data_IF_165981492182
#
_entry.id   IF_165981492182
#
_cell.length_a   1.000
_cell.length_b   1.000
_cell.length_c   1.000
_cell.angle_alpha   90.00
_cell.angle_beta   90.00
_cell.angle_gamma   90.00
#
_symmetry.space_group_name_H-M   'P 1'
#
loop_
_entity.id
_entity.type
_entity.pdbx_description
1 polymer ?
#
# COMPACT_ATOMS: atom_id res chain seq x y z
N UNK A 1 3.89 25.15 -21.72
CA UNK A 1 3.44 23.98 -21.65
C UNK A 1 3.37 23.49 -20.61
N UNK A 2 2.23 23.37 -20.47
CA UNK A 2 1.57 22.58 -18.85
C UNK A 2 1.59 21.37 -19.40
N UNK A 3 2.49 20.36 -19.23
CA UNK A 3 2.49 19.08 -19.06
C UNK A 3 1.46 18.43 -18.66
N UNK A 4 0.50 17.64 -19.47
CA UNK A 4 -0.75 17.28 -19.00
C UNK A 4 -0.42 16.05 -18.58
N UNK A 5 0.39 15.86 -17.79
CA UNK A 5 0.65 14.48 -17.04
C UNK A 5 -0.12 13.99 -15.73
N UNK A 6 -1.36 13.63 -16.77
CA UNK A 6 -2.26 12.39 -16.15
C UNK A 6 -2.00 11.29 -15.79
N UNK A 7 -2.22 10.95 -14.51
CA UNK A 7 -1.22 9.41 -13.70
C UNK A 7 -2.46 8.23 -14.52
N UNK A 8 -1.48 7.32 -15.28
CA UNK A 8 -1.75 5.99 -15.58
C UNK A 8 -3.09 5.30 -15.15
N UNK A 9 -3.18 5.39 -13.30
CA UNK A 9 -4.02 5.02 -12.83
C UNK A 9 -5.72 5.80 -13.28
N UNK A 10 -5.70 7.03 -13.44
CA UNK A 10 -7.13 8.05 -13.86
C UNK A 10 -8.05 7.61 -14.80
N UNK A 11 -7.99 6.20 -15.43
CA UNK A 11 -8.67 6.39 -16.15
C UNK A 11 -10.19 5.28 -15.29
N UNK A 12 -9.62 5.00 -14.27
CA UNK A 12 -11.35 4.34 -13.71
C UNK A 12 -11.91 5.47 -12.85
N UNK A 13 -13.06 5.21 -13.09
CA UNK A 13 -14.12 5.64 -12.66
C UNK A 13 -14.80 5.57 -11.07
N UNK A 14 -14.35 6.14 -9.93
CA UNK A 14 -15.10 5.84 -8.74
C UNK A 14 -16.50 6.41 -8.18
N UNK A 15 -17.21 5.44 -7.59
CA UNK A 15 -18.28 6.30 -7.34
C UNK A 15 -17.82 7.41 -6.26
N UNK A 16 -19.16 8.31 -6.43
CA UNK A 16 -18.87 9.84 -5.79
C UNK A 16 -19.75 9.58 -4.59
N UNK A 17 -19.65 10.46 -3.52
CA UNK A 17 -20.40 10.15 -1.84
C UNK A 17 -20.40 11.86 -1.69
N UNK A 18 -21.83 11.81 -1.02
CA UNK A 18 -22.40 13.24 -0.56
C UNK A 18 -21.32 13.95 0.56
N UNK A 19 -21.44 15.06 0.84
CA UNK A 19 -20.74 15.55 1.45
C UNK A 19 -21.74 15.57 2.83
N UNK A 20 -20.40 15.38 4.56
CA UNK A 20 -21.13 15.35 5.66
C UNK A 20 -22.50 16.37 5.53
N UNK A 21 -23.96 16.18 6.22
CA UNK A 21 -24.52 17.22 6.25
C UNK A 21 -24.94 16.87 7.60
N UNK A 22 -25.07 18.10 8.48
CA UNK A 22 -25.33 18.13 10.00
C UNK A 22 -24.02 17.42 10.93
N UNK A 23 -24.76 16.90 12.24
CA UNK A 23 -24.13 15.53 12.74
C UNK A 23 -24.16 14.55 12.58
N UNK A 24 -23.84 13.75 12.82
CA UNK A 24 -23.60 12.07 12.77
C UNK A 24 -22.78 11.56 13.97
N UNK A 25 -22.94 10.21 14.57
CA UNK A 25 -22.58 9.62 15.44
C UNK A 25 -22.17 8.37 14.58
N UNK A 26 -21.04 7.47 15.04
CA UNK A 26 -20.16 6.44 14.89
C UNK A 26 -19.17 5.85 15.56
N UNK A 27 -19.18 4.58 15.80
CA UNK A 27 -18.46 3.39 16.69
C UNK A 27 -16.93 4.30 16.24
N UNK A 28 -16.64 4.18 14.97
CA UNK A 28 -15.46 4.48 14.79
C UNK A 28 -15.32 5.14 13.76
N UNK A 29 -14.63 6.26 13.32
CA UNK A 29 -14.64 7.41 12.48
C UNK A 29 -13.00 7.42 12.04
N UNK A 30 -12.73 7.24 10.56
CA UNK A 30 -11.79 7.29 9.52
C UNK A 30 -11.71 8.45 8.56
N UNK A 31 -10.15 8.98 9.01
CA UNK A 31 -9.58 10.37 8.63
C UNK A 31 -8.95 10.05 7.48
N UNK A 32 -9.73 10.58 6.74
CA UNK A 32 -8.89 9.99 5.19
C UNK A 32 -9.29 8.72 4.30
N UNK A 33 -9.91 9.33 2.89
CA UNK A 33 -10.66 8.25 2.19
C UNK A 33 -9.62 7.84 0.73
N UNK A 34 -8.11 7.58 1.42
CA UNK A 34 -7.05 6.94 0.75
C UNK A 34 -7.28 5.35 0.63
N UNK A 35 -6.99 4.71 0.02
CA UNK A 35 -6.09 3.14 0.60
C UNK A 35 -6.31 2.57 1.81
N UNK A 36 -5.39 3.60 2.72
CA UNK A 36 -5.10 3.03 4.22
C UNK A 36 -6.54 3.61 5.16
N UNK A 37 -7.03 4.79 4.53
CA UNK A 37 -8.17 4.46 5.52
C UNK A 37 -9.62 3.60 4.63
N UNK A 38 -9.46 3.14 3.87
CA UNK A 38 -10.56 1.96 3.44
C UNK A 38 -9.58 0.74 3.26
N UNK A 39 -8.66 0.29 3.47
CA UNK A 39 -8.12 -0.82 4.05
C UNK A 39 -8.27 -1.12 5.72
N UNK A 40 -8.14 0.35 6.59
CA UNK A 40 -8.60 0.52 7.96
C UNK A 40 -9.76 0.13 7.81
N UNK A 41 -11.28 1.21 7.78
CA UNK A 41 -12.52 0.66 7.81
C UNK A 41 -12.82 -0.58 7.23
N UNK A 42 -12.09 -0.97 6.23
CA UNK A 42 -12.20 -3.06 5.66
C UNK A 42 -11.83 -3.59 6.97
N UNK A 43 -10.27 -3.38 7.58
CA UNK A 43 -10.61 -4.33 9.10
C UNK A 43 -11.37 -4.42 10.16
N UNK A 44 -11.71 -2.81 10.69
CA UNK A 44 -12.64 -2.51 11.33
C UNK A 44 -13.97 -3.29 11.01
N UNK A 45 -14.25 -3.53 9.94
CA UNK A 45 -15.77 -4.30 9.66
C UNK A 45 -15.35 -5.90 10.34
N UNK A 46 -14.04 -6.31 9.98
CA UNK A 46 -13.65 -7.51 10.06
C UNK A 46 -13.94 -8.13 11.36
N UNK A 47 -13.36 -6.92 12.36
CA UNK A 47 -13.08 -7.18 13.51
C UNK A 47 -14.88 -6.79 14.73
N UNK A 48 -15.50 -6.68 13.54
CA UNK A 48 -16.93 -6.94 14.41
C UNK A 48 -17.56 -4.95 14.29
N UNK A 49 -16.70 -4.11 14.04
CA UNK A 49 -17.22 -2.61 14.31
C UNK A 49 -18.10 -2.42 12.84
N UNK A 50 -19.46 -2.22 13.06
CA UNK A 50 -20.84 -1.47 12.44
C UNK A 50 -20.82 -0.51 12.19
N UNK A 51 -20.78 0.41 13.08
CA UNK A 51 -21.17 1.89 12.82
C UNK A 51 -20.04 2.58 12.10
N UNK A 52 -19.46 2.74 11.02
CA UNK A 52 -18.41 2.88 10.50
C UNK A 52 -18.71 4.16 9.57
N UNK A 53 -17.69 5.51 9.84
CA UNK A 53 -17.59 6.90 8.93
C UNK A 53 -16.21 6.81 8.58
N UNK A 54 -16.32 7.28 7.36
CA UNK A 54 -14.95 7.41 6.40
C UNK A 54 -15.04 9.30 6.25
N UNK A 55 -14.47 10.15 6.29
CA UNK A 55 -14.38 11.21 5.77
C UNK A 55 -13.26 11.53 4.97
N UNK A 56 -13.61 11.98 3.95
CA UNK A 56 -12.57 12.71 2.96
C UNK A 56 -12.65 14.15 2.50
N UNK A 57 -11.69 15.01 3.25
CA UNK A 57 -11.81 16.35 2.48
C UNK A 57 -12.05 16.92 1.10
N UNK A 58 -11.41 15.73 -0.27
CA UNK A 58 -12.09 16.13 -1.46
C UNK A 58 -12.21 14.76 -2.06
N UNK A 59 -12.28 14.18 -2.92
CA UNK A 59 -12.34 13.20 -3.48
C UNK A 59 -11.84 11.38 -3.02
N UNK A 60 -12.57 10.53 -2.97
CA UNK A 60 -12.13 9.21 -2.43
C UNK A 60 -10.94 9.10 -3.16
N UNK A 61 -9.80 8.32 -2.75
CA UNK A 61 -8.19 8.05 -3.66
C UNK A 61 -7.37 8.77 -4.27
N UNK A 62 -8.26 10.66 -4.08
CA UNK A 62 -7.40 11.66 -5.06
C UNK A 62 -6.57 12.22 -4.57
N UNK A 63 -5.76 11.79 -3.38
CA UNK A 63 -4.31 11.78 -3.36
C UNK A 63 -3.22 10.57 -3.42
N UNK A 64 -2.60 10.51 -2.81
CA UNK A 64 -1.44 9.23 -3.11
C UNK A 64 -1.98 8.49 -3.96
N UNK A 65 -2.93 7.55 -3.75
CA UNK A 65 -3.50 6.78 -4.16
C UNK A 65 -3.45 6.47 -5.62
N UNK A 66 -4.30 7.67 -6.31
CA UNK A 66 -4.40 8.08 -7.65
C UNK A 66 -2.98 8.45 -8.22
N UNK A 67 -1.72 8.09 -7.62
CA UNK A 67 -0.51 8.59 -8.14
C UNK A 67 0.75 7.75 -7.45
N UNK A 68 0.37 6.88 -7.15
CA UNK A 68 1.22 5.89 -6.69
C UNK A 68 2.51 4.43 -7.98
N UNK A 69 2.80 3.82 -7.54
CA UNK A 69 3.77 2.77 -8.27
C UNK A 69 3.34 1.65 -8.60
N UNK A 70 1.88 1.93 -7.83
CA UNK A 70 1.35 0.18 -8.31
C UNK A 70 1.67 -0.92 -7.80
N UNK A 71 2.48 -0.86 -6.61
CA UNK A 71 3.53 -1.98 -5.89
C UNK A 71 2.71 -2.38 -4.51
N UNK A 72 3.19 -3.21 -4.29
CA UNK A 72 2.65 -4.29 -3.05
C UNK A 72 4.18 -4.84 -2.94
N UNK A 73 5.06 -4.39 -2.39
CA UNK A 73 6.34 -4.80 -1.67
C UNK A 73 6.66 -4.73 -0.16
N UNK A 74 7.65 -5.24 0.17
CA UNK A 74 8.65 -5.69 1.48
C UNK A 74 9.33 -4.72 1.28
N UNK A 75 9.61 -4.65 -0.37
CA UNK A 75 11.56 -3.75 -0.50
C UNK A 75 11.00 -2.64 -0.75
N UNK A 76 11.63 -1.43 -0.10
CA UNK A 76 11.44 -0.11 -0.16
C UNK A 76 12.34 0.27 -0.25
N UNK A 77 12.99 0.22 -1.12
CA UNK A 77 15.03 0.99 -1.60
C UNK A 77 15.69 -0.12 -0.60
N UNK A 78 17.21 0.53 -0.45
CA UNK A 78 18.04 -0.18 0.94
C UNK A 78 17.66 0.37 2.12
N UNK A 79 16.41 -0.47 2.69
CA UNK A 79 15.95 -0.38 4.02
C UNK A 79 15.81 -1.28 5.35
N UNK A 80 16.02 -2.47 4.93
CA UNK A 80 16.85 -3.40 6.45
C UNK A 80 17.95 -2.70 6.98
N UNK A 81 18.80 -2.67 6.29
CA UNK A 81 20.07 -2.02 6.79
C UNK A 81 19.93 -0.79 7.28
N UNK A 82 19.30 -0.34 7.11
CA UNK A 82 18.92 1.44 7.82
C UNK A 82 18.07 1.16 8.94
N UNK A 83 17.19 0.35 8.89
CA UNK A 83 16.50 -0.20 10.38
C UNK A 83 17.04 -1.22 11.48
N UNK A 84 17.79 -1.63 10.91
CA UNK A 84 18.71 -2.30 11.75
C UNK A 84 19.58 -1.56 12.56
N UNK A 85 19.74 -0.21 11.49
CA UNK A 85 21.05 0.64 12.41
C UNK A 85 20.70 1.64 12.90
N UNK A 86 18.75 1.93 12.70
CA UNK A 86 18.10 2.95 13.53
C UNK A 86 17.73 2.82 14.67
N UNK A 87 16.46 1.70 14.26
CA UNK A 87 15.65 1.15 15.28
C UNK A 87 15.81 -0.23 15.77
N UNK A 88 16.90 -0.69 15.85
CA UNK A 88 17.29 -1.70 16.24
C UNK A 88 16.81 -2.88 15.70
N UNK A 89 17.23 -4.07 16.20
CA UNK A 89 16.80 -5.32 15.28
C UNK A 89 14.92 -5.32 15.82
N UNK A 90 14.35 -5.29 17.12
CA UNK A 90 13.07 -5.63 17.28
C UNK A 90 12.04 -4.33 15.81
N UNK A 91 12.62 -3.29 15.93
CA UNK A 91 12.07 -2.51 15.17
C UNK A 91 11.78 -2.70 13.09
N UNK A 92 12.92 -3.16 13.24
CA UNK A 92 13.02 -3.62 11.92
C UNK A 92 12.12 -5.02 11.97
N UNK A 93 12.21 -5.84 12.97
CA UNK A 93 11.67 -6.90 12.23
C UNK A 93 10.37 -6.76 12.47
N UNK A 94 9.89 -5.76 13.35
CA UNK A 94 8.41 -5.39 13.17
C UNK A 94 7.48 -4.87 11.42
N UNK A 95 8.63 -4.30 11.64
CA UNK A 95 8.60 -3.58 9.89
C UNK A 95 8.93 -4.36 8.85
N UNK A 96 9.54 -5.63 8.57
CA UNK A 96 9.84 -6.33 8.02
C UNK A 96 8.19 -7.30 8.16
N UNK A 97 7.43 -7.81 9.10
CA UNK A 97 6.45 -8.72 9.37
C UNK A 97 5.50 -7.82 9.10
N UNK A 98 4.88 -6.46 9.51
CA UNK A 98 4.30 -5.75 9.00
C UNK A 98 4.01 -5.53 7.21
N UNK A 99 5.63 -5.83 6.62
CA UNK A 99 5.49 -5.32 5.24
C UNK A 99 4.94 -6.85 4.62
N UNK A 100 5.29 -7.62 4.89
CA UNK A 100 5.53 -9.05 4.42
C UNK A 100 3.87 -9.43 4.74
N UNK A 101 3.89 -9.12 5.97
CA UNK A 101 2.14 -9.38 5.86
C UNK A 101 1.27 -8.42 5.10
N UNK A 102 1.34 -7.41 4.72
CA UNK A 102 0.48 -6.49 3.94
C UNK A 102 0.62 -6.99 3.13
N UNK A 103 1.85 -7.47 2.04
CA UNK A 103 1.77 -8.30 1.04
C UNK A 103 0.66 -9.42 0.71
N UNK A 104 0.76 -10.54 2.24
CA UNK A 104 -0.27 -11.65 2.03
C UNK A 104 -1.57 -11.03 2.04
N UNK A 105 -1.63 -10.03 3.07
CA UNK A 105 -3.05 -9.84 3.19
C UNK A 105 -3.84 -8.95 2.48
N UNK A 106 -3.18 -8.25 1.36
CA UNK A 106 -3.60 -7.99 -0.15
C UNK A 106 -4.12 -8.78 -0.92
N UNK A 107 -3.60 -10.01 -1.04
CA UNK A 107 -4.02 -11.26 -1.72
C UNK A 107 -5.19 -12.21 -1.59
N UNK A 108 -5.40 -12.07 0.11
CA UNK A 108 -6.19 -12.34 0.89
C UNK A 108 -7.29 -11.85 0.44
N UNK A 109 -7.06 -10.10 0.87
CA UNK A 109 -8.66 -9.28 0.39
C UNK A 109 -9.02 -9.36 -1.01
N UNK A 110 -7.95 -9.25 -2.02
CA UNK A 110 -8.76 -9.83 -3.44
C UNK A 110 -9.03 -10.62 -3.43
N UNK A 111 -8.77 -11.67 -2.86
CA UNK A 111 -9.19 -13.04 -3.30
C UNK A 111 -10.70 -13.17 -2.50
N UNK A 112 -11.21 -13.14 -1.29
CA UNK A 112 -11.97 -13.35 -0.62
C UNK A 112 -12.96 -12.55 -1.11
N UNK A 113 -12.96 -11.24 -1.93
CA UNK A 113 -13.79 -10.16 -2.06
C UNK A 113 -14.02 -10.48 -3.69
N UNK A 114 -12.66 -10.90 -4.32
CA UNK A 114 -13.16 -11.47 -6.07
C UNK A 114 -13.18 -10.03 -6.19
N UNK A 115 -11.76 -9.32 -6.26
CA UNK A 115 -11.80 -7.82 -6.38
C UNK A 115 -11.02 -8.22 -7.81
N UNK A 116 -11.80 -7.76 -8.42
CA UNK A 116 -10.93 -7.72 -10.23
C UNK A 116 -10.25 -6.33 -10.46
N UNK A 117 -8.44 -6.21 -10.12
CA UNK A 117 -7.56 -5.17 -9.49
C UNK A 117 -6.17 -5.54 -10.57
N UNK A 118 -6.17 -6.38 -11.77
CA UNK A 118 -4.97 -6.70 -12.12
C UNK A 118 -3.83 -7.13 -11.36
N UNK A 119 -4.34 -7.94 -10.30
CA UNK A 119 -3.50 -8.11 -9.54
C UNK A 119 -2.39 -9.36 -10.22
N UNK A 120 -0.68 -9.21 -9.70
CA UNK A 120 0.10 -10.25 -10.43
C UNK A 120 1.24 -10.39 -9.66
N UNK A 121 1.11 -11.59 -9.06
CA UNK A 121 2.15 -11.95 -8.43
C UNK A 121 3.87 -11.86 -9.23
N UNK A 122 4.72 -10.89 -8.61
CA UNK A 122 6.28 -10.59 -9.32
C UNK A 122 6.91 -10.90 -8.17
N UNK A 123 8.42 -10.87 -8.79
CA UNK A 123 9.28 -10.24 -8.09
C UNK A 123 9.56 -8.65 -8.02
N UNK A 124 10.04 -8.44 -6.89
CA UNK A 124 10.29 -7.25 -6.47
C UNK A 124 12.01 -6.88 -6.62
N UNK A 125 12.43 -5.99 -7.59
CA UNK A 125 14.06 -5.91 -8.15
C UNK A 125 15.24 -4.48 -7.59
N UNK A 126 15.56 -4.62 -6.64
CA UNK A 126 16.78 -3.24 -7.09
C UNK A 126 18.11 -3.68 -7.82
N UNK A 127 19.04 -3.01 -8.56
CA UNK A 127 19.57 -3.58 -9.74
C UNK A 127 20.63 -2.27 -8.93
N UNK A 128 22.22 -2.92 -9.32
CA UNK A 128 23.21 -2.11 -9.02
C UNK A 128 24.45 -2.21 -10.54
N UNK A 129 24.43 -0.75 -10.67
CA UNK A 129 25.34 -0.85 -11.96
C UNK A 129 27.08 -0.46 -11.71
N UNK A 130 27.01 -0.93 -11.09
CA UNK A 130 28.82 -0.52 -10.08
C UNK A 130 28.44 -1.54 -9.19
N UNK A 131 30.15 -2.32 -8.75
CA UNK A 131 30.51 -2.93 -7.79
C UNK A 131 30.08 -2.61 -6.39
N UNK A 132 30.37 -0.94 -6.21
CA UNK A 132 30.04 -0.79 -5.12
C UNK A 132 28.48 -1.01 -4.85
N UNK A 133 27.75 -0.83 -5.42
CA UNK A 133 26.16 -0.84 -5.14
C UNK A 133 26.06 -2.06 -5.06
N UNK A 134 26.84 -2.94 -6.02
CA UNK A 134 26.58 -4.46 -5.70
C UNK A 134 26.51 -4.61 -4.18
N UNK A 135 27.91 -4.32 -3.50
CA UNK A 135 28.19 -4.38 -2.47
C UNK A 135 26.85 -4.08 -0.95
N UNK A 136 26.31 -3.10 -1.48
CA UNK A 136 25.46 -2.48 -0.73
C UNK A 136 24.24 -3.42 -0.99
N UNK A 137 24.04 -3.94 -2.19
CA UNK A 137 23.05 -5.08 -2.76
C UNK A 137 23.25 -6.33 -1.88
N UNK A 138 24.47 -7.09 -1.55
CA UNK A 138 24.75 -7.53 -0.72
C UNK A 138 24.17 -7.25 1.15
N UNK A 139 25.01 -6.44 1.55
CA UNK A 139 24.58 -6.26 2.77
C UNK A 139 23.04 -5.92 3.48
N UNK A 140 22.50 -5.58 1.95
CA UNK A 140 21.01 -5.36 2.47
C UNK A 140 20.19 -6.53 2.55
N UNK A 141 20.69 -7.67 1.63
CA UNK A 141 20.38 -9.45 1.85
C UNK A 141 20.47 -9.69 3.15
N UNK A 142 21.83 -9.47 3.39
CA UNK A 142 21.83 -9.93 4.67
C UNK A 142 21.60 -9.33 6.00
N UNK A 143 21.18 -8.13 5.86
CA UNK A 143 20.00 -7.54 6.84
C UNK A 143 18.81 -7.95 6.37
N UNK A 144 18.22 -8.26 5.28
CA UNK A 144 16.93 -8.76 5.42
C UNK A 144 16.44 -9.87 5.40
N UNK A 145 17.82 -10.83 5.48
CA UNK A 145 18.13 -12.31 5.71
C UNK A 145 17.89 -12.55 7.32
N UNK A 146 18.53 -11.65 7.84
CA UNK A 146 18.72 -11.33 9.53
C UNK A 146 16.73 -11.55 10.25
N UNK A 147 16.29 -11.02 9.04
CA UNK A 147 14.53 -10.63 9.25
C UNK A 147 13.75 -11.25 8.99
N UNK A 148 14.26 -12.86 8.18
CA UNK A 148 13.69 -13.51 7.79
C UNK A 148 13.17 -13.21 6.88
N UNK A 149 13.41 -12.47 6.04
CA UNK A 149 13.09 -12.22 4.23
C UNK A 149 14.03 -12.81 3.20
N UNK A 150 13.72 -13.84 2.31
CA UNK A 150 14.09 -14.22 1.27
C UNK A 150 14.64 -13.56 0.50
N UNK A 151 15.24 -12.77 0.48
CA UNK A 151 16.23 -11.37 -0.31
C UNK A 151 17.53 -12.36 -0.84
N UNK A 152 17.19 -12.01 -2.33
CA UNK A 152 18.74 -12.57 -2.88
C UNK A 152 19.39 -11.77 -3.73
N UNK A 153 20.98 -11.90 -3.86
CA UNK A 153 21.87 -11.15 -4.83
C UNK A 153 21.79 -11.97 -5.89
N UNK A 154 21.31 -11.91 -6.87
CA UNK A 154 21.12 -12.59 -8.84
C UNK A 154 21.93 -11.76 -9.59
N UNK A 155 22.36 -12.35 -10.36
CA UNK A 155 23.17 -12.08 -11.38
C UNK A 155 22.14 -12.16 -12.79
N UNK A 156 21.04 -12.73 -12.87
CA UNK A 156 20.60 -12.80 -14.17
C UNK A 156 19.13 -12.14 -13.42
N UNK A 157 18.87 -11.55 -14.59
CA UNK A 157 17.79 -10.72 -14.27
C UNK A 157 17.01 -10.19 -15.36
N UNK A 158 15.39 -9.82 -15.46
CA UNK A 158 14.88 -9.56 -16.59
C UNK A 158 15.15 -8.46 -17.79
N UNK A 159 16.51 -7.54 -17.23
CA UNK A 159 16.24 -6.40 -17.76
C UNK A 159 16.91 -6.77 -19.18
N UNK A 160 16.97 -6.35 -20.50
CA UNK A 160 17.75 -6.69 -21.43
C UNK A 160 19.32 -5.81 -21.84
N UNK A 161 19.96 -5.34 -20.66
CA UNK A 161 21.24 -5.04 -20.75
C UNK A 161 21.98 -5.62 -19.42
N UNK A 162 23.29 -5.18 -19.11
CA UNK A 162 24.32 -5.48 -18.21
C UNK A 162 24.08 -4.87 -16.69
N UNK A 163 23.88 -5.70 -15.79
CA UNK A 163 23.56 -4.68 -14.47
C UNK A 163 24.88 -5.26 -13.86
N UNK A 164 25.66 -5.09 -13.14
CA UNK A 164 26.40 -5.67 -11.89
C UNK A 164 26.09 -6.82 -10.65
N UNK A 165 25.02 -6.15 -10.36
CA UNK A 165 24.19 -6.90 -9.30
C UNK A 165 22.44 -6.49 -9.64
N UNK A 166 21.95 -7.93 -9.08
CA UNK A 166 20.43 -7.38 -8.62
C UNK A 166 20.16 -8.14 -7.27
N UNK A 167 19.04 -7.41 -6.69
CA UNK A 167 18.86 -7.71 -5.13
C UNK A 167 16.96 -8.18 -5.63
N UNK A 168 16.98 -9.38 -5.65
CA UNK A 168 15.46 -10.09 -5.72
C UNK A 168 14.88 -10.11 -4.35
N UNK A 169 13.96 -10.03 -4.57
CA UNK A 169 12.98 -9.69 -3.08
C UNK A 169 11.42 -10.70 -3.77
N UNK A 170 11.26 -12.28 -3.09
CA UNK A 170 10.37 -13.10 -4.30
C UNK A 170 9.16 -12.65 -4.00
N UNK A 171 8.39 -13.52 -4.31
CA UNK A 171 7.05 -13.34 -3.93
C UNK A 171 6.33 -11.94 -3.71
N UNK A 172 6.03 -11.05 -4.16
CA UNK A 172 5.44 -9.20 -4.21
C UNK A 172 4.35 -9.11 -5.12
N UNK A 173 4.08 -8.81 -5.28
CA UNK A 173 3.18 -7.95 -6.40
C UNK A 173 3.11 -6.31 -6.76
N UNK A 174 2.13 -6.79 -7.87
CA UNK A 174 1.59 -4.89 -8.57
C UNK A 174 0.56 -5.74 -8.80
N UNK A 175 -0.53 -4.31 -8.85
CA UNK A 175 -1.85 -4.04 -8.91
C UNK A 175 -2.22 -2.41 -9.78
N UNK A 176 -3.36 -2.43 -9.76
CA UNK A 176 -3.92 -1.23 -10.22
C UNK A 176 -4.80 -1.13 -9.03
N UNK A 177 -3.93 0.49 -8.80
CA UNK A 177 -4.41 1.07 -7.01
C UNK A 177 -6.49 1.11 -7.09
N UNK A 178 -6.56 1.84 -8.27
CA UNK A 178 -7.80 2.51 -8.75
C UNK A 178 -9.41 1.01 -9.08
N UNK A 179 -8.80 0.07 -9.63
CA UNK A 179 -9.53 -0.95 -9.39
C UNK A 179 -9.37 -1.68 -8.16
N UNK A 180 -8.43 -1.52 -7.87
CA UNK A 180 -8.83 -2.12 -6.02
C UNK A 180 -9.61 -1.55 -4.94
N UNK A 181 -9.06 -0.12 -5.13
CA UNK A 181 -10.20 0.63 -4.22
C UNK A 181 -11.79 0.94 -4.64
N UNK A 182 -11.99 0.71 -5.49
CA UNK A 182 -13.37 0.53 -6.39
C UNK A 182 -14.07 -0.72 -5.58
N UNK A 183 -13.07 -1.80 -5.99
CA UNK A 183 -13.55 -3.44 -5.15
C UNK A 183 -13.86 -3.09 -3.68
N UNK A 184 -12.67 -2.53 -3.05
CA UNK A 184 -13.61 -2.38 -1.76
C UNK A 184 -14.33 -1.37 -1.27
N UNK A 185 -14.31 -0.01 -1.85
CA UNK A 185 -15.56 1.07 -1.90
C UNK A 185 -16.63 0.09 -1.94
N UNK A 186 -16.76 -0.52 -2.88
CA UNK A 186 -18.34 -1.40 -3.16
C UNK A 186 -18.73 -2.24 -2.20
N UNK A 187 -17.38 -3.26 -1.62
CA UNK A 187 -17.74 -4.36 -0.46
C UNK A 187 -17.92 -2.83 0.42
N UNK A 188 -17.49 -2.00 1.27
CA UNK A 188 -17.38 -1.04 2.41
C UNK A 188 -19.09 -0.40 2.11
N UNK A 189 -19.28 -0.14 1.33
CA UNK A 189 -21.11 0.34 0.87
C UNK A 189 -21.95 -0.92 1.19
N UNK A 190 -21.88 -2.33 0.36
CA UNK A 190 -22.48 -2.94 0.95
C UNK A 190 -22.77 -3.54 2.57
N UNK A 191 -21.55 -3.26 3.35
CA UNK A 191 -21.52 -3.56 4.82
C UNK A 191 -21.88 -2.08 5.71
N UNK A 192 -22.48 -1.57 4.59
CA UNK A 192 -23.23 -0.31 5.37
C UNK A 192 -21.94 1.05 5.78
N UNK A 193 -20.79 0.85 5.39
CA UNK A 193 -20.15 1.86 5.50
C UNK A 193 -20.12 3.23 4.96
N UNK A 194 -20.33 3.86 5.93
CA UNK A 194 -20.83 5.84 5.62
C UNK A 194 -19.64 6.76 5.37
N UNK A 195 -19.77 6.74 3.64
CA UNK A 195 -18.52 7.34 3.33
C UNK A 195 -18.82 9.23 2.88
N UNK A 196 -17.89 10.09 3.47
CA UNK A 196 -18.49 11.47 3.24
C UNK A 196 -17.45 12.21 2.29
N UNK A 197 -17.07 12.53 1.56
CA UNK A 197 -16.21 13.72 0.48
C UNK A 197 -16.81 15.06 0.63
N UNK A 198 -15.82 15.69 0.47
CA UNK A 198 -15.86 17.42 0.58
C UNK A 198 -15.46 17.60 1.88
N UNK A 199 -15.34 16.70 2.87
CA UNK A 199 -15.63 16.32 4.28
C UNK A 199 -14.45 16.45 5.17
N UNK A 200 -13.76 18.15 5.04
CA UNK A 200 -12.56 18.14 6.15
C UNK A 200 -12.66 18.09 7.49
N UNK A 201 -12.18 16.97 8.32
CA UNK A 201 -11.60 17.37 9.53
C UNK A 201 -10.84 18.19 10.34
N UNK A 202 -11.30 19.25 10.99
CA UNK A 202 -10.50 20.15 11.54
C UNK A 202 -9.85 20.48 12.51
N UNK A 203 -10.67 19.69 13.35
CA UNK A 203 -10.89 19.51 15.22
C UNK A 203 -10.79 17.93 15.60
N UNK A 204 -10.01 17.65 16.51
CA UNK A 204 -10.59 16.45 17.78
C UNK A 204 -10.29 17.11 18.72
N UNK A 205 -11.72 16.81 19.26
CA UNK A 205 -11.97 17.23 20.72
C UNK A 205 -11.81 16.02 21.75
N UNK A 206 -11.04 15.97 22.60
CA UNK A 206 -11.44 14.52 23.70
C UNK A 206 -12.81 15.19 24.94
N UNK A 207 -13.86 14.33 24.73
CA UNK A 207 -14.88 14.58 25.65
C UNK A 207 -14.56 14.49 27.13
#
# INVERSE_FOLDING_TARGET
MKDDFSSPWQEVELPEFPALSGDCAADAAVVGGGLCGLLCAYELLRAGVKNIVILEARRVCSGTTAHTTGKITSQHRLIYRRLLDGVGPRGALDYARASEGAVARYREIIEAEKIDCDFTPCDAFLYALTSEDAQKLEEEAGAAGRLGIDARVVKECELPFPVAAALQFPRQARFHPLKFARGLLDVLRREGVRIYENSRAVALEDG
#
